data_IF_046599651269
#
_entry.id   IF_046599651269
#
_cell.length_a   1.000
_cell.length_b   1.000
_cell.length_c   1.000
_cell.angle_alpha   90.00
_cell.angle_beta   90.00
_cell.angle_gamma   90.00
#
_symmetry.space_group_name_H-M   'P 1'
#
loop_
_entity.id
_entity.type
_entity.pdbx_description
1 polymer ?
#
# COMPACT_ATOMS: atom_id res chain seq x y z
N UNK A 1 -12.02 3.76 -19.91
CA UNK A 1 -12.44 3.44 -18.88
C UNK A 1 -12.80 1.61 -19.57
N UNK A 2 -13.47 1.69 -20.69
CA UNK A 2 -14.13 0.61 -21.50
C UNK A 2 -12.97 -0.21 -21.39
N UNK A 3 -11.47 0.03 -21.73
CA UNK A 3 -10.36 -0.88 -21.87
C UNK A 3 -9.81 -1.75 -20.76
N UNK A 4 -10.24 -0.72 -19.50
CA UNK A 4 -9.69 -0.95 -18.30
C UNK A 4 -10.82 -1.97 -17.60
N UNK A 5 -11.89 -1.95 -17.76
CA UNK A 5 -13.20 -2.67 -17.57
C UNK A 5 -12.99 -3.91 -18.65
N UNK A 6 -12.85 -4.11 -19.23
CA UNK A 6 -12.02 -5.88 -20.45
C UNK A 6 -10.77 -6.00 -19.50
N UNK A 7 -9.89 -5.14 -19.16
CA UNK A 7 -8.81 -5.96 -18.54
C UNK A 7 -9.05 -6.26 -17.12
N UNK A 8 -9.76 -6.02 -16.64
CA UNK A 8 -10.48 -5.92 -15.20
C UNK A 8 -11.08 -7.19 -15.07
N UNK A 9 -12.44 -7.68 -15.60
CA UNK A 9 -13.25 -8.56 -15.48
C UNK A 9 -12.93 -9.97 -15.39
N UNK A 10 -11.57 -10.11 -15.19
CA UNK A 10 -11.40 -11.52 -14.69
C UNK A 10 -11.16 -11.22 -13.20
N UNK A 11 -11.18 -10.41 -12.52
CA UNK A 11 -10.95 -10.30 -11.11
C UNK A 11 -11.89 -10.16 -10.19
N UNK A 12 -13.17 -10.21 -11.13
CA UNK A 12 -14.77 -10.02 -10.05
C UNK A 12 -15.28 -8.59 -8.93
N UNK A 13 -14.37 -7.57 -9.82
CA UNK A 13 -14.47 -6.40 -8.88
C UNK A 13 -15.80 -6.00 -8.89
N UNK A 14 -17.18 -6.66 -9.79
CA UNK A 14 -18.11 -5.94 -9.82
C UNK A 14 -18.15 -4.80 -10.31
N UNK A 15 -17.47 -4.43 -11.35
CA UNK A 15 -17.11 -2.97 -11.82
C UNK A 15 -17.92 -2.69 -12.59
N UNK A 16 -18.59 -1.42 -12.38
CA UNK A 16 -19.65 -0.17 -12.38
C UNK A 16 -19.09 0.40 -13.39
N UNK A 17 -19.84 0.78 -14.18
CA UNK A 17 -19.06 1.77 -15.60
C UNK A 17 -20.12 3.30 -15.63
N UNK A 18 -19.77 4.55 -14.94
CA UNK A 18 -20.77 5.57 -15.22
C UNK A 18 -20.80 6.17 -16.15
N UNK A 19 -21.73 6.95 -16.72
CA UNK A 19 -21.35 7.67 -17.85
C UNK A 19 -21.55 9.28 -17.16
N UNK A 20 -21.31 10.76 -17.16
CA UNK A 20 -21.54 11.68 -16.60
C UNK A 20 -22.91 11.94 -15.73
N UNK A 21 -23.77 11.63 -16.51
CA UNK A 21 -24.82 11.87 -16.15
C UNK A 21 -25.36 10.56 -14.68
N UNK A 22 -24.94 9.48 -15.15
CA UNK A 22 -25.65 8.51 -14.27
C UNK A 22 -24.79 8.78 -12.40
N UNK A 23 -23.38 8.54 -12.81
CA UNK A 23 -22.17 9.45 -11.98
C UNK A 23 -22.74 10.82 -11.53
N UNK A 24 -23.16 12.25 -11.72
CA UNK A 24 -23.95 13.02 -10.87
C UNK A 24 -25.28 12.81 -10.44
N UNK A 25 -26.31 11.93 -10.81
CA UNK A 25 -27.35 11.29 -9.91
C UNK A 25 -26.89 10.86 -9.05
N UNK A 26 -26.04 10.25 -8.90
CA UNK A 26 -25.55 8.98 -7.91
C UNK A 26 -24.38 9.72 -7.08
N UNK A 27 -23.64 10.47 -7.06
CA UNK A 27 -22.71 11.26 -6.18
C UNK A 27 -22.65 12.64 -6.81
N UNK A 28 -23.51 13.69 -6.47
CA UNK A 28 -23.68 15.20 -6.56
C UNK A 28 -22.53 15.52 -6.71
N UNK A 29 -21.70 15.44 -5.34
CA UNK A 29 -20.69 16.21 -5.01
C UNK A 29 -19.49 15.80 -5.70
N UNK A 30 -19.53 15.04 -6.89
CA UNK A 30 -18.06 15.03 -7.86
C UNK A 30 -18.07 16.29 -8.66
N UNK A 31 -19.40 16.99 -9.07
CA UNK A 31 -18.98 17.81 -9.64
C UNK A 31 -19.36 17.91 -11.37
N UNK A 32 -19.40 19.06 -11.89
CA UNK A 32 -19.80 19.07 -13.76
C UNK A 32 -18.60 18.73 -14.96
N UNK A 33 -17.38 18.28 -13.86
CA UNK A 33 -16.16 18.66 -14.48
C UNK A 33 -15.62 17.00 -15.18
N UNK A 34 -16.49 16.07 -14.58
CA UNK A 34 -16.18 14.35 -14.60
C UNK A 34 -16.83 13.86 -15.74
N UNK A 35 -15.94 13.19 -16.84
CA UNK A 35 -17.04 12.53 -17.52
C UNK A 35 -17.31 11.51 -17.47
N UNK A 36 -17.37 10.54 -16.60
CA UNK A 36 -17.46 9.12 -16.36
C UNK A 36 -16.43 8.90 -14.83
N UNK A 37 -16.79 7.44 -14.80
CA UNK A 37 -16.15 6.77 -13.36
C UNK A 37 -16.75 5.41 -13.60
N UNK A 38 -15.07 4.38 -13.20
CA UNK A 38 -15.65 3.04 -12.86
C UNK A 38 -15.51 3.41 -11.32
N UNK A 39 -16.24 2.21 -11.05
CA UNK A 39 -16.73 2.49 -9.41
C UNK A 39 -16.87 0.94 -9.11
N UNK A 40 -15.99 0.53 -8.05
CA UNK A 40 -16.31 -1.06 -6.83
C UNK A 40 -17.13 -0.96 -5.84
N UNK A 41 -17.86 -1.30 -5.73
CA UNK A 41 -18.96 -1.51 -4.26
C UNK A 41 -18.39 -1.70 -3.09
N UNK A 42 -17.27 -2.74 -3.70
CA UNK A 42 -16.94 -3.29 -2.64
C UNK A 42 -14.94 -2.47 -2.19
N UNK A 43 -15.17 -1.34 -2.99
CA UNK A 43 -13.76 -0.79 -2.43
C UNK A 43 -13.84 0.08 -0.92
N UNK A 44 -12.84 0.22 -0.24
CA UNK A 44 -12.99 1.04 1.18
C UNK A 44 -11.37 1.36 0.72
N UNK A 45 -11.55 1.96 2.47
CA UNK A 45 -10.09 2.69 3.09
C UNK A 45 -9.61 1.68 4.22
N UNK A 46 -8.37 1.67 3.58
CA UNK A 46 -8.01 0.28 5.45
C UNK A 46 -7.06 2.26 5.97
N UNK A 47 -7.31 2.10 7.44
CA UNK A 47 -6.74 2.86 8.09
C UNK A 47 -5.02 2.07 8.14
N UNK A 48 -3.67 2.56 8.06
CA UNK A 48 -2.78 1.59 8.53
C UNK A 48 -2.44 2.44 9.48
N UNK A 49 -3.34 3.09 10.54
CA UNK A 49 -2.76 3.32 11.73
C UNK A 49 -3.39 2.44 12.78
N UNK A 50 -4.16 1.81 11.94
CA UNK A 50 -5.27 0.63 12.64
C UNK A 50 -4.59 -0.49 12.55
N UNK A 51 -4.80 -0.94 10.72
CA UNK A 51 -4.35 -2.24 10.72
C UNK A 51 -3.34 -2.86 10.85
N UNK A 52 -1.85 -2.19 10.52
CA UNK A 52 -0.67 -2.02 10.96
C UNK A 52 0.05 -2.90 12.40
N UNK A 53 -0.57 -1.90 13.13
CA UNK A 53 -0.74 -2.30 14.39
C UNK A 53 -1.06 -3.62 14.91
N UNK A 54 -2.56 -3.64 14.27
CA UNK A 54 -3.21 -5.20 14.68
C UNK A 54 -2.70 -6.30 13.54
N UNK A 55 -1.91 -6.30 12.62
CA UNK A 55 -1.37 -7.03 12.25
C UNK A 55 -0.03 -7.61 12.98
N UNK A 56 0.93 -7.12 13.37
CA UNK A 56 2.07 -6.95 14.34
C UNK A 56 1.47 -7.67 15.79
N UNK A 57 0.05 -7.15 16.37
CA UNK A 57 -0.09 -7.96 17.66
C UNK A 57 -1.06 -9.10 17.22
N UNK A 58 -1.43 -9.39 16.21
CA UNK A 58 -1.97 -11.02 15.79
C UNK A 58 -0.71 -11.60 15.32
N UNK A 59 0.41 -11.46 14.61
CA UNK A 59 1.60 -12.10 14.56
C UNK A 59 2.47 -12.20 16.09
N UNK A 60 2.94 -11.51 17.12
CA UNK A 60 2.58 -11.47 18.67
C UNK A 60 2.09 -12.53 19.49
N UNK A 61 0.79 -12.83 18.92
CA UNK A 61 0.04 -13.90 19.48
C UNK A 61 0.16 -14.71 19.10
N UNK A 62 1.13 -15.07 17.62
CA UNK A 62 0.36 -16.61 17.01
C UNK A 62 2.52 -17.00 17.23
N UNK A 63 2.79 -15.99 18.54
CA UNK A 63 4.41 -16.37 18.57
C UNK A 63 5.75 -15.62 17.91
N UNK A 64 5.45 -14.93 17.22
CA UNK A 64 6.29 -13.93 16.40
C UNK A 64 7.02 -13.13 17.36
N UNK A 65 8.08 -12.77 17.15
CA UNK A 65 8.97 -11.98 17.63
C UNK A 65 9.29 -10.68 16.83
N UNK A 66 8.67 -9.42 17.32
CA UNK A 66 8.53 -8.10 16.90
C UNK A 66 8.98 -7.08 17.40
N UNK A 67 10.37 -6.60 16.63
CA UNK A 67 11.66 -5.88 17.39
C UNK A 67 11.11 -4.33 16.63
N UNK A 68 10.78 -3.41 17.33
CA UNK A 68 10.53 -2.39 16.86
C UNK A 68 11.54 -1.01 17.13
N UNK A 69 11.83 0.26 16.41
CA UNK A 69 13.09 0.76 16.38
C UNK A 69 14.04 0.12 16.87
N UNK A 70 14.20 -0.59 15.44
CA UNK A 70 15.61 -1.82 15.68
C UNK A 70 15.73 -1.67 14.03
N UNK A 71 16.46 -0.66 13.66
CA UNK A 71 16.88 -0.43 12.48
C UNK A 71 18.09 -1.13 11.95
N UNK A 72 17.69 -2.15 10.95
CA UNK A 72 18.93 -2.79 10.40
C UNK A 72 19.86 -1.86 9.46
N UNK A 73 21.24 -2.30 10.09
CA UNK A 73 22.64 -1.64 9.85
C UNK A 73 23.13 -2.26 8.94
N UNK A 74 23.29 -3.57 9.41
CA UNK A 74 23.93 -4.18 8.70
C UNK A 74 23.74 -5.86 8.22
N UNK A 75 23.97 -6.13 7.15
CA UNK A 75 23.36 -7.82 6.33
C UNK A 75 24.38 -8.40 5.69
N UNK A 76 24.72 -10.00 5.91
CA UNK A 76 25.43 -10.53 5.25
C UNK A 76 25.03 -11.92 5.24
N UNK A 77 25.75 -13.07 4.22
CA UNK A 77 25.58 -14.41 4.09
C UNK A 77 26.34 -14.89 4.21
N UNK A 78 26.51 -16.32 4.92
CA UNK A 78 27.71 -17.30 5.59
C UNK A 78 27.85 -18.07 4.47
N UNK A 79 27.31 -18.63 3.65
CA UNK A 79 26.76 -19.42 2.52
C UNK A 79 25.88 -20.44 3.07
N UNK A 80 25.31 -20.25 4.33
CA UNK A 80 24.28 -21.16 5.29
C UNK A 80 23.02 -20.48 6.02
N UNK A 81 23.30 -19.32 6.45
CA UNK A 81 22.80 -18.03 7.00
C UNK A 81 22.54 -16.70 6.68
N UNK A 82 21.88 -16.10 6.99
CA UNK A 82 21.87 -14.96 6.83
C UNK A 82 22.15 -14.33 8.48
N UNK A 83 22.79 -13.11 8.49
CA UNK A 83 22.96 -12.56 9.62
C UNK A 83 22.42 -11.01 9.41
N UNK A 84 21.85 -10.41 10.54
CA UNK A 84 21.32 -9.64 10.71
C UNK A 84 22.02 -8.54 12.16
N UNK A 85 22.77 -7.58 12.11
CA UNK A 85 22.72 -6.60 13.21
C UNK A 85 22.25 -5.21 12.77
N UNK A 86 21.66 -4.94 14.32
CA UNK A 86 21.47 -3.75 14.34
C UNK A 86 21.28 -2.45 15.38
N UNK A 87 20.24 -1.14 15.11
CA UNK A 87 20.66 -0.30 16.09
C UNK A 87 20.65 -0.42 17.18
N UNK A 88 19.75 -1.17 17.65
CA UNK A 88 19.36 -1.65 19.19
C UNK A 88 20.84 -2.51 19.72
N UNK A 89 21.78 -2.93 19.27
CA UNK A 89 22.90 -3.62 19.16
C UNK A 89 22.66 -5.28 19.23
N UNK A 90 21.22 -5.10 18.78
CA UNK A 90 20.43 -6.87 18.92
C UNK A 90 21.30 -7.85 17.49
N UNK A 91 21.59 -8.65 17.34
CA UNK A 91 22.26 -9.71 15.96
C UNK A 91 20.91 -10.92 16.02
N UNK A 92 20.98 -11.00 14.85
CA UNK A 92 19.63 -12.62 13.95
C UNK A 92 20.74 -13.14 13.07
N UNK A 93 20.70 -14.15 13.19
CA UNK A 93 20.63 -15.53 12.52
C UNK A 93 19.68 -16.24 12.36
N UNK A 94 19.46 -16.39 10.65
CA UNK A 94 18.14 -17.48 10.06
C UNK A 94 18.60 -17.78 8.83
N UNK A 95 18.18 -19.19 8.47
CA UNK A 95 18.63 -19.38 7.06
C UNK A 95 17.93 -19.21 6.61
N UNK A 96 16.45 -18.11 6.38
CA UNK A 96 15.75 -17.14 5.26
C UNK A 96 15.95 -15.85 5.73
N UNK A 97 15.72 -15.03 4.97
CA UNK A 97 15.78 -13.63 5.20
C UNK A 97 14.78 -13.17 3.91
N UNK A 98 13.69 -12.51 4.21
CA UNK A 98 12.62 -11.92 3.78
C UNK A 98 12.78 -10.33 3.37
N UNK A 99 12.73 -10.14 2.62
CA UNK A 99 12.93 -8.56 2.62
C UNK A 99 11.86 -7.76 2.42
N UNK A 100 10.85 -7.62 3.21
CA UNK A 100 9.59 -6.38 3.81
C UNK A 100 9.79 -4.99 3.89
N UNK A 101 11.20 -4.47 3.30
CA UNK A 101 11.82 -2.96 4.08
C UNK A 101 11.07 -1.77 2.88
N UNK A 102 9.93 -2.41 2.34
CA UNK A 102 9.04 -1.44 1.66
C UNK A 102 10.01 -0.07 0.68
N UNK A 103 10.08 0.95 0.30
CA UNK A 103 10.89 1.73 -0.02
C UNK A 103 12.53 1.82 -0.04
N UNK A 104 12.69 0.92 0.93
CA UNK A 104 14.29 0.72 1.27
C UNK A 104 14.67 -0.88 0.68
N UNK A 105 13.77 -1.49 0.19
CA UNK A 105 13.54 -2.92 -0.03
C UNK A 105 15.61 -3.12 -1.35
N UNK A 106 15.25 -2.19 -2.17
CA UNK A 106 16.62 -2.11 -2.98
C UNK A 106 17.97 -1.92 -2.29
N UNK A 107 17.90 -0.73 -1.72
CA UNK A 107 18.93 -0.70 -0.67
C UNK A 107 19.67 -2.13 0.06
N UNK A 108 19.04 -2.42 0.59
CA UNK A 108 18.85 -4.12 1.17
C UNK A 108 19.62 -5.03 0.32
N UNK A 109 18.77 -5.32 -0.74
CA UNK A 109 18.51 -6.12 -2.09
C UNK A 109 20.28 -5.98 -2.29
N UNK A 110 20.47 -4.80 -2.31
CA UNK A 110 21.98 -4.19 -3.36
C UNK A 110 22.92 -4.95 -2.19
N UNK A 111 23.19 -5.10 -1.00
CA UNK A 111 23.78 -5.52 -0.14
C UNK A 111 24.53 -7.35 -0.61
N UNK A 112 23.53 -7.62 -1.24
CA UNK A 112 23.57 -9.23 -1.32
C UNK A 112 24.08 -8.93 -3.18
N UNK A 113 24.17 -8.04 -3.84
CA UNK A 113 24.13 -7.78 -5.40
C UNK A 113 23.09 -8.07 -6.38
N UNK A 114 21.72 -7.93 -5.70
CA UNK A 114 20.39 -8.40 -6.23
C UNK A 114 20.00 -6.67 -6.46
N UNK A 115 20.07 -5.90 -7.48
CA UNK A 115 19.30 -4.67 -7.92
C UNK A 115 17.88 -5.00 -7.99
N UNK A 116 17.13 -4.07 -7.63
CA UNK A 116 15.77 -4.34 -7.73
C UNK A 116 15.55 -2.90 -8.21
N UNK A 117 14.64 -2.86 -9.41
CA UNK A 117 14.08 -1.96 -10.12
C UNK A 117 13.14 -0.94 -9.47
N UNK A 118 13.08 -0.63 -8.28
CA UNK A 118 12.39 0.77 -7.32
C UNK A 118 12.90 2.03 -7.22
N UNK A 119 12.11 2.81 -7.26
CA UNK A 119 12.27 4.31 -7.46
C UNK A 119 10.85 4.77 -5.95
N UNK A 120 11.79 5.28 -5.25
CA UNK A 120 10.81 5.62 -3.90
C UNK A 120 10.35 7.17 -4.69
N UNK A 121 9.01 7.08 -4.01
CA UNK A 121 8.44 8.34 -4.71
C UNK A 121 7.42 8.66 -3.17
N UNK A 122 7.02 10.20 -3.21
CA UNK A 122 6.60 11.23 -1.88
C UNK A 122 5.37 11.43 -2.30
N UNK A 123 3.96 10.72 -2.27
CA UNK A 123 2.67 11.57 -2.68
C UNK A 123 2.95 12.60 -1.57
N UNK A 124 2.22 13.84 -2.55
CA UNK A 124 1.59 14.88 -1.17
C UNK A 124 0.12 14.23 -1.03
N UNK A 125 0.71 14.42 0.66
CA UNK A 125 -1.21 14.16 1.54
C UNK A 125 -1.89 15.10 1.79
N UNK A 126 -3.31 15.99 1.99
CA UNK A 126 -3.37 17.06 2.42
C UNK A 126 -4.96 16.35 3.22
N UNK A 127 -5.27 17.20 4.83
CA UNK A 127 -6.22 16.94 5.00
C UNK A 127 -7.11 18.67 5.45
N UNK A 128 -8.65 18.33 5.44
CA UNK A 128 -8.91 19.39 5.35
C UNK A 128 -9.63 19.71 7.04
N UNK A 129 -9.94 21.05 7.34
CA UNK A 129 -11.14 21.02 8.36
C UNK A 129 -11.79 20.27 8.49
N UNK A 130 -12.16 19.74 9.81
CA UNK A 130 -13.91 18.92 9.70
C UNK A 130 -14.78 19.33 8.84
N UNK A 131 -15.49 18.61 8.00
CA UNK A 131 -16.58 18.72 6.65
C UNK A 131 -17.92 17.91 7.49
N UNK A 132 -18.72 18.47 7.13
CA UNK A 132 -20.04 17.05 6.78
C UNK A 132 -19.64 16.12 6.36
N UNK A 133 -19.81 14.88 6.52
CA UNK A 133 -19.92 13.29 5.74
C UNK A 133 -20.51 13.56 4.12
N UNK A 134 -20.18 14.43 3.15
CA UNK A 134 -21.06 14.64 2.19
C UNK A 134 -20.70 13.72 1.11
N UNK A 135 -19.54 12.86 1.03
CA UNK A 135 -18.43 11.90 0.18
C UNK A 135 -19.02 10.52 0.96
N UNK A 136 -19.69 9.59 0.03
CA UNK A 136 -19.97 8.06 0.04
C UNK A 136 -19.42 7.16 -0.46
N UNK A 137 -17.99 7.77 -0.75
CA UNK A 137 -17.79 6.54 -1.37
C UNK A 137 -16.06 7.37 -1.68
N UNK A 138 -15.11 6.19 -1.58
CA UNK A 138 -13.21 6.73 -2.32
C UNK A 138 -13.25 6.86 -3.65
N UNK A 139 -12.38 8.00 -3.74
CA UNK A 139 -12.20 8.54 -5.11
C UNK A 139 -10.64 8.55 -5.40
N UNK A 140 -10.57 8.24 -6.45
CA UNK A 140 -8.90 8.83 -7.00
C UNK A 140 -9.66 9.56 -8.77
N UNK A 141 -8.63 10.44 -9.10
CA UNK A 141 -9.40 11.01 -10.30
C UNK A 141 -7.75 10.87 -10.91
N UNK A 142 -8.53 10.35 -12.35
CA UNK A 142 -7.47 9.83 -13.51
C UNK A 142 -7.40 10.87 -14.56
N UNK A 143 -7.42 11.27 -15.46
CA UNK A 143 -7.07 12.66 -16.66
C UNK A 143 -6.76 13.56 -15.43
N UNK A 144 -6.65 15.04 -16.85
CA UNK A 144 -6.96 15.90 -16.44
C UNK A 144 -5.45 16.28 -16.26
N UNK A 145 -4.87 16.18 -17.20
CA UNK A 145 -2.94 17.61 -18.13
C UNK A 145 -3.66 17.89 -18.59
#
# INVERSE_FOLDING_TARGET
MKAYARRTQAFDLRLQLFERRELRQRFPWVGDIAVGASYCPEDGHANPRLVSPAFAQAARRSGAQVHEQCKVLEVGHDGHHFSVHTSSGQGFKAPWLLNCAGAWSAQLAERFGEPVPLTAAHPAMLVTEPLPLFMTASTGVEGGG
#
